data_IF_721821897152
#
_entry.id   IF_721821897152
#
_cell.length_a   1.000
_cell.length_b   1.000
_cell.length_c   1.000
_cell.angle_alpha   90.00
_cell.angle_beta   90.00
_cell.angle_gamma   90.00
#
_symmetry.space_group_name_H-M   'P 1'
#
loop_
_entity.id
_entity.type
_entity.pdbx_description
1 polymer ?
#
# COMPACT_ATOMS: atom_id res chain seq x y z
N UNK A 1 -18.46 33.09 -34.05
CA UNK A 1 -18.68 31.20 -33.32
C UNK A 1 -18.59 31.33 -31.69
N UNK A 2 -20.61 30.78 -31.86
CA UNK A 2 -20.91 31.01 -30.37
C UNK A 2 -20.78 29.71 -29.65
N UNK A 3 -20.44 30.16 -28.23
CA UNK A 3 -19.80 28.77 -27.41
C UNK A 3 -20.87 28.02 -27.51
N UNK A 4 -20.29 27.01 -26.84
CA UNK A 4 -22.10 26.03 -26.82
C UNK A 4 -22.85 26.38 -25.60
N UNK A 5 -24.13 25.96 -25.33
CA UNK A 5 -25.17 26.23 -24.46
C UNK A 5 -24.59 25.11 -23.78
N UNK A 6 -24.86 25.53 -22.33
CA UNK A 6 -24.65 24.83 -21.14
C UNK A 6 -25.98 23.77 -21.15
N UNK A 7 -25.53 22.77 -20.59
CA UNK A 7 -26.60 21.55 -20.70
C UNK A 7 -28.04 21.92 -19.90
N UNK A 8 -29.29 21.59 -19.80
CA UNK A 8 -30.38 22.18 -19.28
C UNK A 8 -29.82 21.30 -17.76
N UNK A 9 -30.42 21.89 -16.85
CA UNK A 9 -30.74 21.43 -15.27
C UNK A 9 -31.72 19.93 -15.22
N UNK A 10 -30.70 18.54 -14.70
CA UNK A 10 -31.74 17.62 -14.67
C UNK A 10 -33.38 17.74 -14.11
N UNK A 11 -34.13 17.02 -14.15
CA UNK A 11 -35.52 17.52 -13.53
C UNK A 11 -35.55 16.52 -12.22
N UNK A 12 -35.99 16.72 -11.42
CA UNK A 12 -36.21 16.22 -10.28
C UNK A 12 -36.50 14.75 -9.95
N UNK A 13 -36.94 14.13 -11.33
CA UNK A 13 -36.78 12.68 -10.98
C UNK A 13 -35.86 11.40 -11.30
N UNK A 14 -34.66 12.42 -11.71
CA UNK A 14 -33.55 11.48 -12.36
C UNK A 14 -32.13 11.56 -11.10
N UNK A 15 -32.49 11.35 -10.14
CA UNK A 15 -31.50 11.16 -9.24
C UNK A 15 -30.31 9.90 -9.60
N UNK A 16 -29.10 10.17 -10.03
CA UNK A 16 -28.40 9.73 -10.87
C UNK A 16 -27.56 8.67 -10.00
N UNK A 17 -28.20 7.11 -9.96
CA UNK A 17 -27.97 6.36 -8.93
C UNK A 17 -26.60 5.78 -9.02
N UNK A 18 -25.96 6.71 -8.08
CA UNK A 18 -24.13 6.42 -7.96
C UNK A 18 -23.26 7.16 -8.92
N UNK A 19 -22.22 6.73 -9.37
CA UNK A 19 -21.27 7.63 -10.20
C UNK A 19 -21.19 6.62 -11.46
N UNK A 20 -22.08 6.15 -11.92
CA UNK A 20 -22.48 5.27 -13.15
C UNK A 20 -22.32 6.66 -14.30
N UNK A 21 -21.51 6.02 -14.85
CA UNK A 21 -20.66 7.10 -15.97
C UNK A 21 -20.43 8.19 -15.72
N UNK A 22 -20.01 8.25 -14.55
CA UNK A 22 -18.97 10.01 -14.50
C UNK A 22 -17.62 9.27 -14.23
N UNK A 23 -16.61 9.68 -15.49
CA UNK A 23 -14.76 9.70 -15.90
C UNK A 23 -14.32 10.44 -14.25
N UNK A 24 -14.02 9.67 -13.39
CA UNK A 24 -13.26 9.98 -12.62
C UNK A 24 -11.99 10.58 -12.71
N UNK A 25 -11.46 10.01 -13.36
CA UNK A 25 -9.78 10.42 -13.76
C UNK A 25 -9.44 9.11 -14.84
N UNK A 26 -8.07 9.29 -15.56
CA UNK A 26 -7.60 8.47 -16.13
C UNK A 26 -6.36 7.83 -15.29
N UNK A 27 -6.35 6.36 -15.38
CA UNK A 27 -5.03 5.81 -14.97
C UNK A 27 -3.98 4.85 -15.82
N UNK A 28 -2.63 5.12 -15.92
CA UNK A 28 -1.96 4.08 -16.31
C UNK A 28 -1.42 2.47 -15.77
N UNK A 29 -2.06 2.59 -14.86
CA UNK A 29 -1.07 1.17 -13.79
C UNK A 29 -2.17 0.32 -14.02
N UNK A 30 -3.40 0.49 -14.79
CA UNK A 30 -4.62 -0.78 -15.11
C UNK A 30 -6.03 -0.80 -15.72
N UNK A 31 -5.57 -1.64 -16.81
CA UNK A 31 -7.26 -1.25 -17.63
C UNK A 31 -7.74 -2.75 -17.80
N UNK A 32 -9.12 -2.45 -18.32
CA UNK A 32 -9.93 -4.27 -18.01
C UNK A 32 -10.40 -4.13 -19.18
N UNK A 33 -9.91 -4.08 -20.52
CA UNK A 33 -10.02 -4.09 -21.95
C UNK A 33 -10.34 -5.34 -21.88
N UNK A 34 -10.94 -6.23 -21.86
CA UNK A 34 -11.12 -7.75 -22.22
C UNK A 34 -10.96 -8.54 -21.05
N UNK A 35 -9.25 -8.21 -20.32
CA UNK A 35 -8.88 -8.86 -19.08
C UNK A 35 -8.11 -7.71 -18.46
N UNK A 36 -8.19 -8.03 -17.22
CA UNK A 36 -7.43 -7.05 -16.43
C UNK A 36 -5.71 -6.85 -16.74
N UNK A 37 -5.53 -5.89 -16.70
CA UNK A 37 -3.96 -5.82 -16.74
C UNK A 37 -2.96 -4.89 -16.05
N UNK A 38 -1.90 -4.93 -15.74
CA UNK A 38 -1.31 -4.15 -14.95
C UNK A 38 -0.01 -3.74 -15.67
N UNK A 39 0.09 -2.29 -16.06
CA UNK A 39 0.99 -1.68 -17.01
C UNK A 39 0.84 -2.54 -18.24
N UNK A 40 0.35 -3.08 -18.91
CA UNK A 40 0.42 -3.61 -20.27
C UNK A 40 0.03 -4.93 -19.72
N UNK A 41 0.62 -5.85 -19.15
CA UNK A 41 0.70 -7.13 -18.60
C UNK A 41 -0.58 -7.50 -18.35
N UNK A 42 -1.03 -8.84 -19.02
CA UNK A 42 -1.97 -9.52 -18.63
C UNK A 42 -1.77 -10.17 -17.19
N UNK A 43 -2.69 -10.55 -16.22
CA UNK A 43 -2.80 -10.37 -14.91
C UNK A 43 -2.35 -11.65 -14.88
N UNK A 44 -3.21 -12.97 -15.18
CA UNK A 44 -2.61 -14.04 -15.05
C UNK A 44 -1.49 -14.68 -15.75
N UNK A 45 -0.18 -14.16 -16.73
CA UNK A 45 1.03 -14.31 -16.06
C UNK A 45 1.42 -14.15 -14.98
N UNK A 46 1.28 -12.50 -14.62
CA UNK A 46 1.74 -12.21 -13.28
C UNK A 46 1.47 -12.86 -12.28
N UNK A 47 0.52 -13.27 -11.79
CA UNK A 47 -0.34 -14.34 -11.21
C UNK A 47 0.57 -15.91 -10.73
N UNK A 48 0.70 -16.45 -12.16
CA UNK A 48 1.06 -17.93 -12.08
C UNK A 48 2.70 -17.68 -12.17
N UNK A 49 3.35 -16.50 -12.37
CA UNK A 49 5.33 -16.76 -12.52
C UNK A 49 5.76 -15.50 -11.73
N UNK A 50 4.77 -14.43 -11.15
CA UNK A 50 5.49 -13.39 -10.88
C UNK A 50 5.37 -13.43 -9.13
N UNK A 51 6.28 -12.69 -8.74
CA UNK A 51 6.02 -12.92 -6.96
C UNK A 51 5.78 -10.89 -6.83
N UNK A 52 5.30 -11.08 -5.46
CA UNK A 52 4.70 -9.79 -4.83
C UNK A 52 5.62 -8.89 -5.11
N UNK A 53 7.11 -8.82 -5.12
CA UNK A 53 7.99 -7.88 -5.15
C UNK A 53 7.88 -7.36 -6.72
N UNK A 54 8.50 -8.14 -7.51
CA UNK A 54 7.99 -7.98 -9.35
C UNK A 54 7.23 -7.06 -9.56
N UNK A 55 5.61 -7.37 -9.28
CA UNK A 55 4.62 -7.27 -9.77
C UNK A 55 4.58 -5.22 -8.74
N UNK A 56 5.07 -5.61 -7.39
CA UNK A 56 4.92 -4.04 -7.03
C UNK A 56 5.92 -3.49 -7.82
N UNK A 57 7.04 -3.58 -7.92
CA UNK A 57 7.85 -2.56 -8.62
C UNK A 57 7.25 -2.08 -10.51
N UNK A 58 6.87 -3.38 -10.84
CA UNK A 58 5.99 -3.13 -11.87
C UNK A 58 5.04 -1.66 -11.85
N UNK A 59 4.33 -1.98 -10.91
CA UNK A 59 3.37 -1.12 -10.99
C UNK A 59 3.48 0.48 -10.21
N UNK A 60 4.58 0.59 -9.65
CA UNK A 60 5.32 1.73 -9.24
C UNK A 60 6.11 2.36 -10.03
N UNK A 61 7.10 1.00 -11.13
CA UNK A 61 7.86 2.17 -12.16
C UNK A 61 7.64 2.03 -13.48
N UNK A 62 6.27 1.06 -13.81
CA UNK A 62 5.97 0.88 -15.08
C UNK A 62 6.46 0.12 -15.90
N UNK A 63 7.56 -1.03 -15.53
CA UNK A 63 8.11 -1.98 -16.17
C UNK A 63 8.54 -2.98 -15.63
N UNK A 64 8.25 -4.32 -15.98
CA UNK A 64 9.13 -5.24 -15.02
C UNK A 64 10.73 -5.17 -14.76
N UNK A 65 11.08 -5.42 -13.49
CA UNK A 65 12.46 -5.50 -13.03
C UNK A 65 13.27 -6.10 -13.73
N UNK A 66 14.57 -5.87 -13.81
CA UNK A 66 15.61 -7.00 -14.05
C UNK A 66 16.07 -7.56 -12.64
N UNK A 67 16.72 -8.64 -12.94
CA UNK A 67 16.80 -9.22 -11.68
C UNK A 67 17.50 -8.67 -10.11
N UNK A 68 18.48 -7.72 -10.74
CA UNK A 68 19.12 -6.89 -9.70
C UNK A 68 18.23 -5.90 -9.56
N UNK A 69 17.59 -4.98 -9.88
CA UNK A 69 16.30 -4.09 -9.65
C UNK A 69 15.81 -4.94 -8.60
N UNK A 70 15.39 -5.68 -9.27
CA UNK A 70 14.39 -6.57 -8.20
C UNK A 70 14.96 -6.82 -7.12
N UNK A 71 15.64 -7.43 -6.76
CA UNK A 71 16.62 -7.56 -5.55
C UNK A 71 17.02 -6.04 -4.37
N UNK A 72 17.31 -5.01 -5.25
CA UNK A 72 17.80 -3.83 -4.74
C UNK A 72 16.51 -3.27 -4.08
N UNK A 73 15.33 -3.23 -5.01
CA UNK A 73 14.10 -2.83 -4.55
C UNK A 73 13.87 -3.61 -3.30
N UNK A 74 14.02 -5.56 -3.70
CA UNK A 74 12.60 -6.12 -2.39
C UNK A 74 13.89 -5.54 -0.79
N UNK A 75 15.13 -5.28 -1.27
CA UNK A 75 15.95 -4.77 -0.17
C UNK A 75 15.68 -3.80 0.58
N UNK A 76 15.33 -2.42 -0.47
CA UNK A 76 14.64 -1.43 -0.34
C UNK A 76 13.30 -1.08 1.08
N UNK A 77 12.91 -2.09 0.53
CA UNK A 77 10.96 -2.15 0.76
C UNK A 77 11.41 -3.25 2.25
N UNK A 78 12.22 -3.55 2.21
CA UNK A 78 12.75 -4.98 3.59
C UNK A 78 13.48 -3.90 4.66
N UNK A 79 14.14 -2.92 4.28
CA UNK A 79 14.97 -2.42 5.42
C UNK A 79 13.73 -1.33 6.23
N UNK A 80 13.05 -0.96 5.19
CA UNK A 80 11.24 0.09 5.90
C UNK A 80 10.99 -0.80 6.59
N UNK A 81 10.96 -1.99 6.42
CA UNK A 81 9.40 -2.48 7.34
C UNK A 81 10.88 -2.94 8.95
N UNK A 82 11.68 -3.28 8.80
CA UNK A 82 12.54 -3.42 9.71
C UNK A 82 12.41 -1.53 10.50
N UNK A 83 12.28 -0.60 9.86
CA UNK A 83 12.78 0.84 10.50
C UNK A 83 11.24 1.53 10.78
N UNK A 84 10.62 0.92 11.67
CA UNK A 84 9.46 1.80 11.88
C UNK A 84 9.92 3.23 13.17
N UNK A 85 9.29 4.19 12.62
CA UNK A 85 9.66 5.72 13.54
C UNK A 85 9.52 5.00 14.80
N UNK A 86 10.10 5.40 15.78
CA UNK A 86 9.59 5.13 17.24
C UNK A 86 8.74 6.07 17.90
N UNK A 87 8.69 7.20 17.29
CA UNK A 87 7.35 8.30 17.49
C UNK A 87 5.75 7.39 16.84
N UNK A 88 5.91 6.73 15.80
CA UNK A 88 5.01 6.05 15.43
C UNK A 88 4.70 4.75 16.29
N UNK A 89 5.85 4.15 16.57
CA UNK A 89 5.63 2.66 18.13
C UNK A 89 5.20 3.18 18.88
N UNK A 90 5.93 4.61 19.48
CA UNK A 90 5.08 5.01 20.79
C UNK A 90 3.70 5.15 20.83
N UNK A 91 2.85 5.96 19.84
CA UNK A 91 1.80 6.15 19.93
C UNK A 91 1.00 5.06 19.95
N UNK A 92 1.34 3.89 18.88
CA UNK A 92 0.81 2.37 18.53
C UNK A 92 0.57 1.79 19.78
N UNK A 93 1.44 1.93 20.78
CA UNK A 93 1.72 1.72 21.83
C UNK A 93 1.20 1.90 23.01
N UNK A 94 0.70 3.08 23.36
CA UNK A 94 -0.41 4.06 23.82
C UNK A 94 -1.23 3.65 23.55
N UNK A 95 -2.24 3.52 22.14
CA UNK A 95 -3.22 3.44 21.99
C UNK A 95 -3.67 1.81 21.97
N UNK A 96 -3.03 1.01 21.88
CA UNK A 96 -3.44 -0.33 21.88
C UNK A 96 -3.46 -0.64 23.82
N UNK A 97 -2.36 -0.06 24.39
CA UNK A 97 -2.76 -0.13 26.30
C UNK A 97 -3.98 0.66 26.56
N UNK A 98 -4.89 1.57 25.43
CA UNK A 98 -6.24 2.46 26.17
C UNK A 98 -6.84 1.45 25.35
N UNK A 99 -7.04 0.73 24.28
CA UNK A 99 -8.08 0.07 23.54
C UNK A 99 -7.48 -1.03 23.24
N UNK A 100 -6.68 -2.70 23.53
CA UNK A 100 -6.39 -3.70 23.03
C UNK A 100 -7.22 -4.30 21.94
N UNK A 101 -8.71 -3.45 21.97
CA UNK A 101 -9.28 -4.37 21.14
C UNK A 101 -10.26 -3.63 20.02
N UNK A 102 -9.42 -2.46 19.64
CA UNK A 102 -9.58 -2.05 18.34
C UNK A 102 -9.31 -2.92 17.64
N UNK A 103 -10.45 -2.10 16.50
CA UNK A 103 -10.23 -2.81 14.75
C UNK A 103 -8.53 -3.11 14.33
N UNK A 104 -7.65 -4.16 14.26
CA UNK A 104 -6.72 -4.02 13.41
C UNK A 104 -6.70 -2.97 12.03
N UNK A 105 -7.22 -2.81 11.18
CA UNK A 105 -7.74 -1.77 9.95
C UNK A 105 -8.08 -0.46 10.75
N UNK A 106 -8.32 -0.27 12.04
CA UNK A 106 -8.25 1.33 12.22
C UNK A 106 -7.08 1.61 13.44
N UNK A 107 -6.06 0.71 14.00
CA UNK A 107 -4.68 0.72 14.09
C UNK A 107 -3.99 1.25 12.35
N UNK A 108 -4.44 0.41 11.55
CA UNK A 108 -3.24 0.33 10.19
C UNK A 108 -3.53 1.60 9.90
N UNK A 109 -4.68 2.09 9.69
CA UNK A 109 -5.26 3.53 9.08
C UNK A 109 -4.41 4.62 9.96
N UNK A 110 -4.28 4.56 10.77
CA UNK A 110 -4.18 5.56 12.09
C UNK A 110 -2.53 5.44 12.08
N UNK A 111 -1.94 4.44 12.05
CA UNK A 111 -0.08 4.02 11.28
C UNK A 111 0.39 4.82 10.54
N UNK A 112 -0.43 4.33 9.23
CA UNK A 112 -0.13 5.05 7.96
C UNK A 112 0.01 6.39 8.13
N UNK A 113 -1.17 7.11 8.93
CA UNK A 113 -1.28 8.56 8.70
C UNK A 113 -0.09 9.24 9.99
N UNK A 114 0.09 8.35 10.86
CA UNK A 114 1.33 8.76 11.75
C UNK A 114 2.43 8.69 10.78
N UNK A 115 2.83 7.73 9.85
CA UNK A 115 4.30 7.75 9.00
C UNK A 115 3.99 9.25 8.42
N UNK A 116 2.90 9.50 7.45
CA UNK A 116 2.92 10.70 7.29
C UNK A 116 3.07 12.19 8.31
N UNK A 117 2.94 12.20 8.98
CA UNK A 117 2.70 12.87 10.10
C UNK A 117 4.58 13.12 10.34
N UNK A 118 5.32 11.64 10.34
CA UNK A 118 6.69 11.75 11.12
C UNK A 118 7.17 12.12 9.85
N UNK A 119 7.20 12.07 8.52
CA UNK A 119 7.92 11.81 7.42
C UNK A 119 8.31 13.94 6.88
N UNK A 120 7.00 14.19 7.30
CA UNK A 120 6.38 15.69 7.08
C UNK A 120 6.22 15.46 5.24
N UNK A 121 5.58 16.68 5.30
CA UNK A 121 4.74 16.82 3.85
C UNK A 121 5.78 17.96 2.85
N UNK A 122 6.34 17.16 2.20
CA UNK A 122 6.87 17.49 0.89
C UNK A 122 5.65 17.67 -0.26
N UNK A 123 4.54 17.81 -0.22
CA UNK A 123 3.68 17.59 -1.02
C UNK A 123 3.73 17.47 -2.42
N UNK A 124 4.53 17.75 -2.85
CA UNK A 124 4.90 18.24 -4.30
C UNK A 124 6.34 18.30 -4.22
N UNK A 125 7.06 17.00 -4.12
CA UNK A 125 8.46 16.31 -4.11
C UNK A 125 8.54 16.25 -5.80
N UNK A 126 9.76 15.82 -5.95
CA UNK A 126 9.86 15.29 -7.62
C UNK A 126 9.16 13.35 -7.51
N UNK A 127 9.07 13.32 -8.53
CA UNK A 127 8.83 11.87 -8.96
C UNK A 127 9.41 10.94 -8.58
N UNK A 128 10.98 11.57 -8.17
CA UNK A 128 11.78 10.05 -7.69
C UNK A 128 11.52 9.80 -6.35
N UNK A 129 11.18 11.29 -5.65
CA UNK A 129 10.75 11.42 -3.72
C UNK A 129 9.74 10.78 -3.64
N UNK A 130 8.36 10.62 -4.95
CA UNK A 130 7.12 9.81 -4.79
C UNK A 130 7.44 8.88 -4.65
N UNK A 131 8.29 8.10 -5.66
CA UNK A 131 8.43 7.05 -5.89
C UNK A 131 8.99 6.22 -4.51
N UNK A 132 10.33 6.46 -4.37
CA UNK A 132 11.13 6.58 -3.23
C UNK A 132 10.06 5.91 -1.65
N UNK A 133 9.13 7.49 -1.25
CA UNK A 133 7.78 7.21 -0.46
C UNK A 133 7.26 6.03 -0.48
N UNK A 134 6.77 5.59 -1.85
CA UNK A 134 5.69 4.50 -2.16
C UNK A 134 6.84 2.83 -1.67
N UNK A 135 8.03 3.33 -2.25
CA UNK A 135 8.46 1.71 -1.25
C UNK A 135 8.90 1.61 0.02
N UNK A 136 9.02 2.67 0.49
CA UNK A 136 8.90 3.11 2.20
C UNK A 136 7.98 2.71 2.74
N UNK A 137 6.61 2.70 2.14
CA UNK A 137 5.10 2.82 2.99
C UNK A 137 5.05 1.01 2.44
N UNK A 138 5.20 0.54 1.16
CA UNK A 138 5.42 -0.65 1.07
C UNK A 138 5.66 -1.72 1.66
N UNK A 139 6.88 -1.15 2.75
CA UNK A 139 7.47 -1.83 3.75
C UNK A 139 7.15 -1.78 5.11
N UNK A 140 6.49 -0.57 4.94
CA UNK A 140 6.11 -0.02 6.40
C UNK A 140 4.73 -0.18 6.58
N UNK A 141 3.88 -0.08 5.96
CA UNK A 141 2.36 -0.49 6.05
C UNK A 141 2.09 -2.15 6.85
N UNK A 142 2.64 -3.27 6.26
CA UNK A 142 2.69 -4.37 6.84
C UNK A 142 3.36 -4.56 8.03
N UNK A 143 4.26 -3.67 8.51
CA UNK A 143 5.02 -3.63 9.71
C UNK A 143 4.36 -2.96 10.72
N UNK A 144 3.70 -2.03 10.49
CA UNK A 144 2.40 -1.03 11.46
C UNK A 144 1.65 -2.51 11.67
N UNK A 145 1.06 -3.27 11.17
CA UNK A 145 0.05 -3.69 11.38
C UNK A 145 0.71 -5.19 12.38
N UNK A 146 1.82 -5.66 11.64
CA UNK A 146 2.77 -6.60 12.56
C UNK A 146 2.59 -6.00 13.82
N UNK A 147 3.34 -4.97 14.32
CA UNK A 147 3.22 -4.17 15.51
C UNK A 147 2.62 -4.03 16.67
N UNK A 148 1.01 -3.37 15.95
CA UNK A 148 -0.02 -3.42 16.49
C UNK A 148 -0.70 -4.45 17.42
N UNK A 149 -0.55 -6.05 16.23
CA UNK A 149 -1.05 -7.37 16.73
C UNK A 149 0.08 -7.74 17.69
N UNK A 150 1.41 -7.21 17.85
CA UNK A 150 2.12 -7.68 18.91
C UNK A 150 1.60 -7.08 20.09
N UNK A 151 1.77 -5.56 20.15
CA UNK A 151 1.56 -4.74 21.34
C UNK A 151 -0.06 -5.16 21.54
N UNK A 152 -1.17 -5.99 20.98
CA UNK A 152 -2.66 -5.49 21.87
C UNK A 152 -2.47 -7.29 22.40
N UNK A 153 -1.40 -8.33 22.07
CA UNK A 153 -1.01 -9.37 22.56
C UNK A 153 -0.42 -9.15 23.79
N UNK A 154 0.03 -7.99 23.80
CA UNK A 154 1.06 -8.29 25.59
C UNK A 154 2.55 -8.31 24.94
N UNK A 155 2.98 -8.44 23.93
CA UNK A 155 4.32 -8.92 23.18
C UNK A 155 5.20 -7.68 23.10
N UNK A 156 6.24 -7.77 22.81
CA UNK A 156 7.31 -6.90 22.79
C UNK A 156 7.23 -6.68 21.22
N UNK A 157 7.15 -6.27 20.22
CA UNK A 157 7.04 -5.70 18.68
C UNK A 157 8.41 -6.45 18.41
N UNK A 158 8.22 -7.71 17.77
CA UNK A 158 9.04 -7.96 17.22
C UNK A 158 9.73 -8.21 16.04
N UNK A 159 11.04 -9.06 15.70
CA UNK A 159 12.02 -8.18 14.44
C UNK A 159 11.17 -8.45 13.37
N UNK A 160 11.05 -8.17 12.18
CA UNK A 160 10.54 -8.60 11.01
C UNK A 160 11.56 -9.20 10.26
N UNK A 161 10.95 -10.52 9.55
CA UNK A 161 11.58 -11.84 8.93
C UNK A 161 13.27 -11.39 8.18
N UNK A 162 13.85 -11.94 7.84
CA UNK A 162 14.78 -11.91 6.30
C UNK A 162 13.78 -13.30 5.21
N UNK A 163 12.70 -12.50 4.96
CA UNK A 163 12.01 -13.11 3.68
C UNK A 163 11.52 -12.24 3.08
N UNK A 164 10.49 -12.94 1.78
CA UNK A 164 10.17 -11.88 1.07
C UNK A 164 8.58 -11.41 2.08
N UNK A 165 8.44 -10.21 1.60
CA UNK A 165 7.56 -9.61 2.23
C UNK A 165 5.95 -9.79 2.49
N UNK A 166 5.45 -10.42 1.60
CA UNK A 166 4.35 -11.43 2.14
C UNK A 166 4.71 -12.81 3.20
N UNK A 167 5.69 -12.98 2.56
CA UNK A 167 5.97 -14.51 3.59
C UNK A 167 6.49 -13.65 5.01
N UNK A 168 7.47 -12.76 5.65
CA UNK A 168 7.90 -12.37 6.18
C UNK A 168 6.33 -11.78 7.02
N UNK A 169 5.16 -10.91 6.42
CA UNK A 169 3.66 -10.74 7.16
C UNK A 169 3.36 -11.88 7.52
N UNK A 170 3.03 -13.17 6.85
CA UNK A 170 2.78 -13.86 7.03
C UNK A 170 2.89 -14.32 8.67
N UNK A 171 4.34 -14.72 8.96
CA UNK A 171 5.58 -15.36 9.62
C UNK A 171 4.85 -14.46 10.77
N UNK A 172 5.51 -13.42 10.83
CA UNK A 172 4.46 -12.40 11.71
C UNK A 172 3.30 -12.49 12.54
N UNK A 173 2.47 -12.71 11.27
CA UNK A 173 0.90 -12.58 12.03
C UNK A 173 0.96 -13.99 12.30
N UNK A 174 0.92 -15.09 12.22
CA UNK A 174 0.80 -16.54 12.71
C UNK A 174 2.15 -17.12 13.46
N UNK A 175 3.24 -16.45 14.15
CA UNK A 175 4.62 -17.05 14.25
C UNK A 175 5.15 -18.61 14.12
N UNK A 176 4.61 -18.41 12.57
CA UNK A 176 5.50 -19.79 11.78
C UNK A 176 6.04 -19.25 10.24
N UNK A 177 6.93 -20.18 9.47
CA UNK A 177 7.54 -19.27 8.33
C UNK A 177 5.76 -19.95 7.43
N UNK A 178 5.59 -19.25 6.00
CA UNK A 178 5.20 -20.02 5.27
C UNK A 178 5.07 -21.38 4.54
N UNK A 179 3.97 -22.59 4.45
CA UNK A 179 4.65 -23.35 3.90
C UNK A 179 5.07 -23.77 2.62
N UNK A 180 6.27 -24.08 1.93
CA UNK A 180 6.66 -23.81 0.28
C UNK A 180 5.25 -24.40 -0.18
#
# INVERSE_FOLDING_TARGET
MTPPSAPAPASEGDVAKGLAGIVAGQTAISSLEGTLRYRGYAIEPLAAAGDFEEVAYLLIHGELPRATEREAFAARVQAAARTLDPAVLAGLSELARKNPHASPMDALRTGVSMLGLVEGDDALGSHDTLVARAERLLGQTPAVLAAWIDMTAGRAVGRWPDAPLAAALLERLTGRPPSA
#
